data_IF_418267767507
#
_entry.id   IF_418267767507
#
_cell.length_a   1.000
_cell.length_b   1.000
_cell.length_c   1.000
_cell.angle_alpha   90.00
_cell.angle_beta   90.00
_cell.angle_gamma   90.00
#
_symmetry.space_group_name_H-M   'P 1'
#
loop_
_entity.id
_entity.type
_entity.pdbx_description
1 polymer ?
#
# COMPACT_ATOMS: atom_id res chain seq x y z
N UNK A 1 23.12 8.98 10.09
CA UNK A 1 21.45 9.87 9.82
C UNK A 1 20.54 10.02 11.24
N UNK A 2 20.14 10.76 11.67
CA UNK A 2 19.87 11.29 12.92
C UNK A 2 18.00 10.06 12.79
N UNK A 3 17.39 9.37 13.01
CA UNK A 3 16.39 8.43 12.77
C UNK A 3 15.33 9.28 14.19
N UNK A 4 15.31 10.36 14.39
CA UNK A 4 14.98 10.75 15.68
C UNK A 4 15.09 11.92 16.01
N UNK A 5 13.96 12.99 16.14
CA UNK A 5 14.44 14.47 16.64
C UNK A 5 14.79 14.51 17.47
N UNK A 6 14.87 13.83 18.47
CA UNK A 6 15.87 14.02 19.75
C UNK A 6 17.34 13.69 19.23
N UNK A 7 17.74 13.04 17.94
CA UNK A 7 19.19 13.19 17.77
C UNK A 7 19.50 14.61 17.57
N UNK A 8 19.00 15.47 16.64
CA UNK A 8 19.29 16.79 16.32
C UNK A 8 19.61 17.12 17.96
N UNK A 9 18.54 17.23 18.57
CA UNK A 9 18.74 18.25 19.56
C UNK A 9 20.19 17.97 20.70
N UNK A 10 20.48 16.23 20.40
CA UNK A 10 21.60 15.44 21.13
C UNK A 10 23.38 16.03 20.36
N UNK A 11 22.88 16.10 19.06
CA UNK A 11 23.60 16.65 18.41
C UNK A 11 24.27 17.80 18.70
N UNK A 12 23.50 18.80 18.50
CA UNK A 12 23.23 20.66 19.15
C UNK A 12 24.21 20.84 20.57
N UNK A 13 23.41 19.82 21.52
CA UNK A 13 24.12 19.99 22.90
C UNK A 13 25.36 19.49 22.71
N UNK A 14 25.53 18.07 22.14
CA UNK A 14 27.40 17.13 21.93
C UNK A 14 28.19 18.62 21.42
N UNK A 15 27.77 19.51 20.02
CA UNK A 15 28.47 20.46 19.29
C UNK A 15 28.73 21.95 20.24
N UNK A 16 27.80 21.99 21.07
CA UNK A 16 27.85 23.09 21.86
C UNK A 16 28.66 22.82 23.06
N UNK A 17 29.76 21.56 23.62
CA UNK A 17 30.21 21.17 24.41
C UNK A 17 31.18 21.33 24.16
N UNK A 18 31.81 20.97 22.50
CA UNK A 18 32.60 20.61 22.01
C UNK A 18 33.04 22.20 21.52
N UNK A 19 32.39 23.06 21.74
CA UNK A 19 32.44 24.54 20.67
C UNK A 19 33.20 25.45 22.09
N UNK A 20 32.53 25.14 23.05
CA UNK A 20 32.64 25.70 24.38
C UNK A 20 34.07 25.47 24.81
N UNK A 21 34.67 24.07 24.50
CA UNK A 21 36.22 23.11 25.13
C UNK A 21 36.78 24.13 24.27
N UNK A 22 36.43 23.97 22.79
CA UNK A 22 37.13 25.08 21.80
C UNK A 22 37.70 25.92 21.98
N UNK A 23 36.36 26.94 22.41
CA UNK A 23 36.87 28.28 22.52
C UNK A 23 37.94 28.76 23.80
N UNK A 24 37.62 28.01 24.41
CA UNK A 24 38.56 27.81 26.44
C UNK A 24 39.82 27.54 25.51
N UNK A 25 40.11 27.07 24.88
CA UNK A 25 41.22 25.98 24.56
C UNK A 25 41.83 27.55 23.60
N UNK A 26 41.45 28.15 23.05
CA UNK A 26 41.82 28.81 21.99
C UNK A 26 42.14 30.24 22.77
N UNK A 27 41.28 30.48 23.93
CA UNK A 27 41.78 31.70 24.83
C UNK A 27 42.69 31.27 25.80
N UNK A 28 42.68 30.21 26.10
CA UNK A 28 43.95 29.82 26.84
C UNK A 28 45.43 30.15 26.36
N UNK A 29 45.40 29.68 24.75
CA UNK A 29 46.72 28.99 23.96
C UNK A 29 47.12 31.24 23.84
N UNK A 30 46.03 31.70 23.87
CA UNK A 30 45.71 33.16 23.71
C UNK A 30 46.36 33.92 24.71
N UNK A 31 46.94 33.45 25.92
CA UNK A 31 47.00 33.78 27.01
C UNK A 31 46.07 34.44 27.60
N UNK A 32 44.90 34.83 27.64
CA UNK A 32 43.69 35.24 27.76
C UNK A 32 42.61 34.20 28.89
N UNK A 33 43.72 34.31 29.66
CA UNK A 33 43.36 33.43 31.35
C UNK A 33 42.24 34.16 32.14
N UNK A 34 41.84 35.52 31.56
CA UNK A 34 40.26 35.99 32.44
C UNK A 34 39.59 35.05 32.65
N UNK A 35 39.06 34.93 34.27
CA UNK A 35 37.97 33.99 34.54
C UNK A 35 36.63 34.80 33.78
N UNK A 36 36.66 35.52 33.81
CA UNK A 36 35.07 35.97 32.89
C UNK A 36 35.19 36.09 31.75
N UNK A 37 36.42 36.05 30.74
CA UNK A 37 36.02 36.00 29.50
C UNK A 37 35.98 34.37 28.79
N UNK A 38 36.88 33.57 29.89
CA UNK A 38 36.78 32.47 30.25
C UNK A 38 35.47 31.89 29.88
N UNK A 39 34.43 32.07 30.87
CA UNK A 39 33.24 31.89 30.77
C UNK A 39 32.30 31.91 30.06
N UNK A 40 31.82 33.60 29.67
CA UNK A 40 31.94 34.20 28.64
C UNK A 40 31.95 33.41 27.28
N UNK A 41 32.73 33.11 26.94
CA UNK A 41 33.22 32.36 25.87
C UNK A 41 32.66 31.04 25.58
N UNK A 42 33.24 29.97 26.87
CA UNK A 42 32.37 28.80 27.16
C UNK A 42 30.90 28.65 27.09
N UNK A 43 30.39 30.12 27.29
CA UNK A 43 28.73 30.01 27.59
C UNK A 43 28.17 30.22 26.22
N UNK A 44 29.11 31.14 25.40
CA UNK A 44 28.94 31.57 23.91
C UNK A 44 28.67 30.30 23.43
N UNK A 45 29.84 28.93 23.13
CA UNK A 45 30.27 28.07 22.78
C UNK A 45 28.70 27.50 23.00
N UNK A 46 28.20 26.70 24.32
CA UNK A 46 27.55 26.18 24.38
C UNK A 46 26.25 26.60 23.63
N UNK A 47 25.71 28.16 23.80
CA UNK A 47 24.86 29.12 23.46
C UNK A 47 24.54 29.05 21.87
N UNK A 48 25.87 28.65 20.91
CA UNK A 48 25.78 28.31 20.00
C UNK A 48 25.54 27.07 19.55
N UNK A 49 26.48 26.14 20.37
CA UNK A 49 25.63 24.57 20.05
C UNK A 49 23.99 24.65 20.10
N UNK A 50 23.70 25.32 21.25
CA UNK A 50 22.16 24.74 21.28
C UNK A 50 21.08 25.77 20.44
N UNK A 51 21.72 27.13 19.82
CA UNK A 51 20.69 27.49 18.54
C UNK A 51 20.83 26.96 17.56
N UNK A 52 21.67 26.04 17.24
CA UNK A 52 22.38 25.49 16.18
C UNK A 52 20.85 24.59 15.42
N UNK A 53 20.80 23.87 16.27
CA UNK A 53 19.25 22.73 16.18
C UNK A 53 17.84 24.03 15.82
N UNK A 54 17.64 24.77 16.39
CA UNK A 54 16.44 25.81 15.88
C UNK A 54 17.02 26.44 14.88
N UNK A 55 17.79 26.73 14.00
CA UNK A 55 18.04 27.07 12.55
C UNK A 55 17.89 26.36 11.74
N UNK A 56 18.01 25.01 11.94
CA UNK A 56 18.34 23.55 11.43
C UNK A 56 16.95 23.94 11.18
N UNK A 57 16.40 23.47 12.31
CA UNK A 57 14.78 22.93 12.07
C UNK A 57 13.89 23.79 11.56
N UNK A 58 14.15 25.24 11.76
CA UNK A 58 13.57 26.27 11.24
C UNK A 58 14.00 26.58 9.67
N UNK A 59 14.84 26.24 9.13
CA UNK A 59 15.37 26.69 8.18
C UNK A 59 15.12 25.40 7.36
N UNK A 60 14.47 24.01 7.61
CA UNK A 60 14.50 23.10 7.07
C UNK A 60 13.18 22.79 6.09
N UNK A 61 11.80 23.10 6.29
CA UNK A 61 10.63 23.30 5.62
C UNK A 61 10.94 24.42 3.97
N UNK A 62 12.03 25.26 4.11
CA UNK A 62 12.65 26.47 2.72
C UNK A 62 13.49 25.59 2.18
N UNK A 63 14.45 25.22 3.05
CA UNK A 63 15.33 24.29 1.76
C UNK A 63 14.87 22.97 1.33
N UNK A 64 13.85 22.57 2.16
CA UNK A 64 12.89 21.29 1.18
C UNK A 64 11.80 21.19 -0.11
N UNK A 65 11.49 23.06 -0.08
CA UNK A 65 10.32 23.66 -0.61
C UNK A 65 11.60 23.78 -1.99
N UNK A 66 12.66 24.42 -1.77
CA UNK A 66 13.56 25.26 -2.75
C UNK A 66 14.31 23.55 -3.57
N UNK A 67 14.78 22.80 -2.75
CA UNK A 67 15.25 21.60 -3.12
C UNK A 67 14.77 20.32 -3.34
N UNK A 68 13.06 20.13 -3.22
CA UNK A 68 12.26 19.39 -3.40
C UNK A 68 12.36 18.50 -2.63
N UNK A 69 13.68 18.41 -1.45
CA UNK A 69 13.97 16.85 -0.72
C UNK A 69 12.98 16.49 0.03
N UNK A 70 12.70 15.26 0.35
CA UNK A 70 11.57 15.14 1.32
C UNK A 70 12.10 14.09 2.69
N UNK A 71 12.17 14.98 3.81
CA UNK A 71 12.84 14.74 4.95
C UNK A 71 11.85 13.31 6.03
N UNK A 72 12.63 12.46 6.63
CA UNK A 72 11.67 11.72 7.11
C UNK A 72 10.94 12.29 8.08
N UNK A 73 10.57 13.82 8.81
CA UNK A 73 10.07 14.64 9.32
C UNK A 73 8.34 14.57 8.50
N UNK A 74 8.53 14.69 6.97
CA UNK A 74 7.33 15.12 6.58
C UNK A 74 7.00 13.93 5.97
N UNK A 75 7.36 12.69 6.07
CA UNK A 75 6.84 11.53 5.53
C UNK A 75 6.33 11.34 6.87
N UNK A 76 6.62 11.27 8.06
CA UNK A 76 6.42 10.42 8.73
C UNK A 76 4.81 11.52 9.02
N UNK A 77 4.57 12.46 9.32
CA UNK A 77 3.35 13.95 8.91
C UNK A 77 2.61 13.15 7.90
N UNK A 78 3.04 12.51 6.89
CA UNK A 78 2.35 11.71 5.66
C UNK A 78 1.54 10.52 6.19
N UNK A 79 2.05 9.76 6.63
CA UNK A 79 2.05 8.22 7.00
C UNK A 79 0.98 8.16 8.49
N UNK A 80 0.35 9.64 8.73
CA UNK A 80 -0.67 10.15 9.24
C UNK A 80 -2.01 8.99 8.99
N UNK A 81 -2.66 8.80 8.65
CA UNK A 81 -4.15 7.87 8.31
C UNK A 81 -5.24 8.94 8.70
N UNK A 82 -4.86 10.01 9.57
CA UNK A 82 -5.66 11.14 10.09
C UNK A 82 -5.69 12.37 8.77
N UNK A 83 -4.81 12.52 7.72
CA UNK A 83 -4.55 13.44 7.16
C UNK A 83 -5.86 13.21 6.12
N UNK A 84 -6.03 14.59 5.70
CA UNK A 84 -7.29 14.79 5.15
C UNK A 84 -7.78 14.02 3.75
N UNK A 85 -6.63 13.56 2.94
CA UNK A 85 -6.59 13.35 1.18
C UNK A 85 -6.93 11.60 2.25
N UNK A 86 -6.72 11.00 2.74
CA UNK A 86 -6.52 9.72 3.22
C UNK A 86 -8.03 9.67 3.39
N UNK A 87 -8.87 10.79 4.94
CA UNK A 87 -9.65 10.73 5.15
C UNK A 87 -10.97 10.37 3.87
N UNK A 88 -10.31 11.31 2.71
CA UNK A 88 -11.25 11.32 1.66
C UNK A 88 -11.39 10.12 0.57
N UNK A 89 -10.38 9.49 0.55
CA UNK A 89 -10.49 8.37 0.14
C UNK A 89 -10.98 6.95 0.92
N UNK A 90 -10.89 6.92 2.06
CA UNK A 90 -11.60 5.73 3.20
C UNK A 90 -13.11 5.91 2.79
N UNK A 91 -13.68 6.85 2.41
CA UNK A 91 -14.97 7.67 2.17
C UNK A 91 -15.36 7.70 1.04
N UNK A 92 -14.85 7.73 0.18
CA UNK A 92 -15.38 7.47 -1.27
C UNK A 92 -14.89 6.01 -2.22
N UNK A 93 -13.64 5.86 -1.48
CA UNK A 93 -13.63 4.44 -2.09
C UNK A 93 -12.71 3.74 -1.45
N UNK A 94 -13.48 2.92 -0.28
CA UNK A 94 -13.20 2.01 0.82
C UNK A 94 -11.70 0.65 -0.06
N UNK A 95 -12.54 0.04 -0.87
CA UNK A 95 -11.64 -0.97 -0.97
C UNK A 95 -10.19 -0.60 -1.29
N UNK A 96 -10.41 0.47 -2.24
CA UNK A 96 -8.72 1.26 -2.70
C UNK A 96 -8.10 1.79 -1.62
N UNK A 97 -8.57 2.49 -0.77
CA UNK A 97 -8.37 2.89 0.82
C UNK A 97 -7.24 1.25 1.18
N UNK A 98 -8.25 0.48 1.67
CA UNK A 98 -7.96 -1.27 2.30
C UNK A 98 -6.34 -1.50 1.15
N UNK A 99 -6.85 -1.83 -0.11
CA UNK A 99 -5.69 -1.94 -0.90
C UNK A 99 -4.16 -1.21 -0.56
N UNK A 100 -4.25 0.40 -0.47
CA UNK A 100 -3.34 0.91 -0.47
C UNK A 100 -2.47 0.43 0.86
N UNK A 101 -3.27 0.10 2.22
CA UNK A 101 -2.53 -0.16 3.41
C UNK A 101 -2.02 -1.68 3.52
N UNK A 102 -2.88 -2.43 2.54
CA UNK A 102 -2.04 -3.48 2.22
C UNK A 102 -0.84 -3.71 1.84
N UNK A 103 -0.55 -2.59 0.41
CA UNK A 103 0.67 -2.38 -0.74
C UNK A 103 1.55 -1.58 0.60
N UNK A 104 1.04 -0.93 1.01
CA UNK A 104 2.11 -0.49 2.42
C UNK A 104 3.13 -1.20 3.17
N UNK A 105 2.11 -2.40 3.99
CA UNK A 105 2.90 -3.26 4.24
C UNK A 105 3.77 -4.05 3.90
N UNK A 106 3.21 -4.30 2.89
CA UNK A 106 4.65 -4.95 1.49
C UNK A 106 5.66 -4.90 1.26
N UNK A 107 5.40 -3.05 0.78
CA UNK A 107 6.78 -2.80 0.16
C UNK A 107 6.96 -2.11 1.61
N UNK A 108 7.00 -1.58 2.72
CA UNK A 108 7.92 -1.59 3.88
C UNK A 108 8.72 -2.45 4.05
N UNK A 109 7.97 -3.72 3.89
CA UNK A 109 8.93 -4.80 4.50
C UNK A 109 9.98 -5.11 3.43
N UNK A 110 9.43 -5.07 2.16
CA UNK A 110 10.29 -5.42 1.23
C UNK A 110 11.18 -4.28 1.02
N UNK A 111 11.31 -2.84 1.26
CA UNK A 111 12.50 -1.88 1.24
C UNK A 111 13.17 -2.13 2.20
N UNK A 112 12.99 -2.52 3.41
CA UNK A 112 13.49 -3.30 4.76
C UNK A 112 15.15 -3.79 4.04
N UNK A 113 14.32 -4.81 3.73
CA UNK A 113 15.01 -6.33 3.35
C UNK A 113 15.92 -5.51 1.82
N UNK A 114 15.95 -4.98 1.34
CA UNK A 114 17.13 -4.39 0.21
C UNK A 114 17.55 -3.21 0.66
N UNK A 115 16.97 -2.54 2.04
CA UNK A 115 17.86 -1.44 1.77
C UNK A 115 17.68 -0.24 1.27
N UNK A 116 16.44 -0.19 0.62
CA UNK A 116 15.89 0.66 0.38
C UNK A 116 15.40 1.83 1.87
N UNK A 117 14.32 3.00 0.90
CA UNK A 117 13.85 3.72 2.19
C UNK A 117 12.25 3.51 2.26
N UNK A 118 12.43 2.05 3.50
CA UNK A 118 11.07 2.01 3.90
C UNK A 118 9.61 3.15 4.23
N UNK A 119 9.86 4.11 4.72
CA UNK A 119 8.54 5.11 5.01
C UNK A 119 8.34 5.83 4.17
N UNK A 120 9.40 5.79 2.98
CA UNK A 120 9.04 6.45 1.43
C UNK A 120 8.28 5.60 1.09
N UNK A 121 8.99 4.09 0.60
CA UNK A 121 7.88 3.25 -0.09
C UNK A 121 6.29 2.99 0.42
N UNK A 122 6.58 3.35 1.73
CA UNK A 122 5.02 2.94 3.06
C UNK A 122 4.14 4.39 2.41
N UNK A 123 4.44 5.42 2.90
CA UNK A 123 3.89 6.49 2.13
C UNK A 123 3.10 6.83 0.88
N UNK A 124 4.12 6.12 -0.19
CA UNK A 124 4.17 6.40 -1.50
C UNK A 124 2.76 5.21 -1.68
N UNK A 125 2.82 4.07 -1.16
CA UNK A 125 2.06 2.85 -1.42
C UNK A 125 0.69 3.69 -0.85
N UNK A 126 0.41 4.57 0.03
CA UNK A 126 -0.76 5.14 0.95
C UNK A 126 -1.55 5.93 -0.31
N UNK A 127 -0.46 7.02 -0.99
CA UNK A 127 -0.90 7.43 -1.75
C UNK A 127 -1.05 7.35 -3.66
N UNK A 128 -0.69 6.27 -4.04
CA UNK A 128 -0.24 5.91 -5.43
C UNK A 128 -1.70 5.88 -6.16
N UNK A 129 -2.74 5.50 -5.68
CA UNK A 129 -4.32 5.57 -5.80
C UNK A 129 -4.92 6.61 -5.65
N UNK A 130 -4.82 7.73 -4.99
CA UNK A 130 -5.74 8.39 -4.33
C UNK A 130 -6.67 9.01 -5.47
N UNK A 131 -6.14 8.86 -6.76
CA UNK A 131 -7.24 9.86 -8.34
C UNK A 131 -8.49 8.33 -8.45
N UNK A 132 -8.26 7.13 -7.54
CA UNK A 132 -9.47 6.23 -8.29
C UNK A 132 -10.97 6.94 -7.44
N UNK A 133 -10.29 7.65 -5.88
CA UNK A 133 -11.53 8.29 -5.27
C UNK A 133 -12.37 9.33 -6.12
N UNK A 134 -12.11 9.51 -7.55
CA UNK A 134 -12.79 10.68 -8.36
C UNK A 134 -13.98 9.70 -8.65
N UNK A 135 -13.45 8.36 -9.33
CA UNK A 135 -14.51 7.47 -9.77
C UNK A 135 -14.72 6.16 -9.52
N UNK A 136 -14.95 5.64 -7.92
CA UNK A 136 -14.39 4.69 -7.49
C UNK A 136 -15.51 3.45 -8.43
N UNK A 137 -16.44 3.67 -8.61
CA UNK A 137 -17.15 2.29 -9.18
C UNK A 137 -16.43 1.71 -10.51
N UNK A 138 -15.48 2.55 -10.89
CA UNK A 138 -14.85 1.78 -12.15
C UNK A 138 -13.50 0.87 -11.73
N UNK A 139 -13.51 0.70 -10.53
CA UNK A 139 -12.06 -0.26 -9.70
C UNK A 139 -12.67 -1.14 -9.17
N UNK A 140 -12.64 -2.45 -9.60
CA UNK A 140 -12.98 -3.88 -9.02
C UNK A 140 -13.15 -3.45 -7.26
N UNK A 141 -12.22 -3.35 -6.63
CA UNK A 141 -12.16 -3.45 -5.28
C UNK A 141 -13.32 -2.32 -4.55
N UNK A 142 -13.50 -1.61 -5.34
CA UNK A 142 -14.87 -1.10 -4.75
C UNK A 142 -16.30 -1.31 -5.27
N UNK A 143 -16.40 -2.17 -6.30
CA UNK A 143 -17.35 -2.71 -6.66
C UNK A 143 -18.36 -3.57 -5.91
N UNK A 144 -19.77 -3.58 -5.56
CA UNK A 144 -20.63 -4.33 -4.75
C UNK A 144 -21.40 -5.04 -5.91
N UNK A 145 -21.68 -5.09 -7.46
CA UNK A 145 -22.40 -4.73 -8.09
C UNK A 145 -22.03 -5.22 -9.66
N UNK A 146 -22.59 -4.94 -10.93
CA UNK A 146 -22.72 -4.57 -12.28
C UNK A 146 -21.14 -4.24 -12.12
N UNK A 147 -20.04 -4.65 -13.29
CA UNK A 147 -19.44 -3.83 -13.41
C UNK A 147 -19.75 -2.82 -14.79
N UNK A 148 -19.55 -1.12 -14.28
CA UNK A 148 -19.46 -0.33 -15.35
C UNK A 148 -18.47 -0.76 -16.62
N UNK A 149 -17.48 -1.53 -16.66
CA UNK A 149 -16.79 -1.23 -18.44
C UNK A 149 -17.50 -2.60 -18.70
N UNK A 150 -18.43 -3.41 -18.60
CA UNK A 150 -19.56 -4.31 -19.81
C UNK A 150 -20.34 -3.72 -20.55
N UNK A 151 -20.77 -2.16 -20.25
CA UNK A 151 -21.65 -1.71 -21.01
C UNK A 151 -20.33 -0.52 -21.47
N UNK A 152 -19.58 -0.56 -21.54
CA UNK A 152 -18.47 0.11 -22.43
C UNK A 152 -17.30 -0.59 -23.24
N UNK A 153 -16.95 0.17 -24.44
CA UNK A 153 -16.05 -0.49 -25.38
C UNK A 153 -14.32 -0.37 -24.61
N UNK A 154 -13.87 -1.34 -24.86
CA UNK A 154 -12.26 -1.42 -24.13
C UNK A 154 -11.54 0.18 -24.16
N UNK A 155 -11.74 0.72 -25.63
CA UNK A 155 -10.89 1.69 -25.38
C UNK A 155 -10.81 3.08 -24.46
N UNK A 156 -12.58 2.70 -24.28
CA UNK A 156 -12.96 3.83 -22.81
C UNK A 156 -13.22 3.44 -21.97
N UNK A 157 -12.63 2.15 -21.65
CA UNK A 157 -12.54 1.58 -20.18
C UNK A 157 -10.93 1.61 -19.85
N UNK A 158 -9.89 1.65 -21.07
CA UNK A 158 -8.36 1.97 -20.75
C UNK A 158 -8.35 3.40 -20.72
N UNK A 159 -9.07 4.27 -21.02
CA UNK A 159 -9.23 5.59 -20.92
C UNK A 159 -9.46 6.18 -19.21
N UNK A 160 -10.46 5.25 -18.75
CA UNK A 160 -11.14 5.72 -17.65
C UNK A 160 -10.47 5.14 -16.73
N UNK A 161 -9.40 4.08 -17.11
CA UNK A 161 -8.38 3.30 -15.56
C UNK A 161 -6.81 4.08 -15.99
N UNK A 162 -6.87 4.86 -17.30
CA UNK A 162 -5.57 5.73 -16.83
C UNK A 162 -5.85 7.32 -16.48
N UNK A 163 -7.00 7.29 -16.35
CA UNK A 163 -7.36 8.61 -15.78
C UNK A 163 -7.21 8.94 -14.45
N UNK A 164 -6.88 7.67 -13.65
CA UNK A 164 -6.56 7.73 -12.31
C UNK A 164 -5.47 8.30 -11.86
N UNK A 165 -4.49 8.14 -12.37
CA UNK A 165 -3.25 8.55 -12.53
C UNK A 165 -3.33 10.29 -12.86
N UNK A 166 -3.53 10.59 -13.90
CA UNK A 166 -3.75 12.23 -13.89
C UNK A 166 -4.82 12.78 -12.79
N UNK A 167 -6.07 12.20 -12.70
CA UNK A 167 -6.80 12.67 -11.45
C UNK A 167 -5.52 13.13 -9.72
N UNK A 168 -5.12 11.54 -9.75
CA UNK A 168 -4.20 11.39 -8.40
C UNK A 168 -2.79 12.23 -8.92
N UNK A 169 -2.46 12.36 -9.66
CA UNK A 169 -1.27 13.47 -9.56
C UNK A 169 -1.70 15.14 -9.30
N UNK A 170 -2.84 15.31 -9.88
CA UNK A 170 -3.54 16.15 -9.75
C UNK A 170 -3.76 17.22 -8.19
N UNK A 171 -4.67 15.59 -7.53
CA UNK A 171 -4.99 15.68 -6.63
C UNK A 171 -3.66 15.97 -5.42
N UNK A 172 -2.45 15.22 -5.66
CA UNK A 172 -1.61 15.43 -5.02
C UNK A 172 -0.62 16.45 -4.93
N UNK A 173 -0.83 17.19 -6.50
CA UNK A 173 -0.03 18.13 -5.99
C UNK A 173 -1.18 20.04 -5.68
N UNK A 174 -2.38 19.21 -5.26
CA UNK A 174 -3.01 20.61 -4.99
C UNK A 174 -3.27 20.23 -3.31
N UNK A 175 -2.54 19.02 -2.68
CA UNK A 175 -2.88 18.99 -1.49
C UNK A 175 -0.87 19.17 -0.86
N UNK A 176 -0.11 19.88 -2.19
CA UNK A 176 0.81 20.23 -1.31
C UNK A 176 2.29 19.00 -0.86
N UNK A 177 1.61 17.70 -1.41
CA UNK A 177 2.12 16.41 -1.35
C UNK A 177 4.24 16.45 -1.79
N UNK A 178 5.12 15.93 -1.32
CA UNK A 178 6.56 16.16 -1.74
C UNK A 178 6.69 15.60 -3.49
N UNK A 179 7.59 15.82 -4.21
CA UNK A 179 7.78 15.24 -5.32
C UNK A 179 7.52 13.90 -5.77
N UNK A 180 8.70 13.10 -4.63
CA UNK A 180 8.76 11.85 -4.42
C UNK A 180 7.42 10.76 -4.57
N UNK A 181 6.68 11.45 -4.14
CA UNK A 181 5.09 11.24 -3.60
C UNK A 181 4.40 10.87 -4.68
N UNK A 182 4.45 12.12 -5.27
CA UNK A 182 3.35 12.71 -6.64
C UNK A 182 4.22 11.90 -7.53
N UNK A 183 5.81 11.64 -7.80
CA UNK A 183 6.34 11.07 -8.95
C UNK A 183 6.06 8.90 -9.06
N UNK A 184 5.78 8.71 -7.81
CA UNK A 184 4.99 7.30 -7.41
C UNK A 184 4.17 7.46 -8.41
N UNK A 185 3.52 8.32 -8.23
CA UNK A 185 1.89 7.83 -8.79
C UNK A 185 1.60 7.54 -10.62
N UNK A 186 2.27 8.22 -11.05
CA UNK A 186 2.58 7.39 -12.64
C UNK A 186 3.21 6.23 -12.62
N UNK A 187 4.35 6.17 -11.59
CA UNK A 187 5.67 5.15 -11.71
C UNK A 187 4.64 3.65 -11.49
N UNK A 188 3.90 3.40 -10.59
CA UNK A 188 3.23 2.19 -9.81
C UNK A 188 2.99 1.36 -11.15
N UNK A 189 2.13 2.21 -12.29
CA UNK A 189 1.82 1.53 -13.39
C UNK A 189 2.98 1.16 -14.57
N UNK A 190 4.01 2.69 -14.45
CA UNK A 190 5.14 2.63 -15.44
C UNK A 190 4.74 2.44 -16.66
N UNK A 191 5.13 2.07 -17.96
CA UNK A 191 4.28 1.98 -19.03
C UNK A 191 3.61 0.68 -19.81
N UNK A 192 3.30 0.02 -18.27
CA UNK A 192 2.50 -1.62 -18.45
C UNK A 192 1.54 -1.44 -19.48
N UNK A 193 1.35 -2.82 -20.33
CA UNK A 193 0.12 -2.94 -21.36
C UNK A 193 -1.28 -3.07 -20.11
N UNK A 194 -2.62 -2.37 -20.39
CA UNK A 194 -3.32 -2.51 -19.48
C UNK A 194 -4.69 -3.90 -20.46
N UNK A 195 -3.72 -5.06 -20.14
CA UNK A 195 -4.04 -6.34 -20.99
C UNK A 195 -5.26 -6.79 -21.57
N UNK A 196 -6.15 -6.94 -20.02
CA UNK A 196 -7.19 -7.49 -20.15
C UNK A 196 -8.14 -6.47 -21.53
N UNK A 197 -8.04 -4.96 -21.25
CA UNK A 197 -9.01 -4.41 -22.27
C UNK A 197 -8.30 -4.40 -23.72
N UNK A 198 -7.02 -4.50 -23.71
CA UNK A 198 -6.22 -4.38 -25.19
C UNK A 198 -6.69 -6.29 -25.57
N UNK A 199 -6.79 -7.28 -25.05
CA UNK A 199 -7.09 -8.79 -25.37
C UNK A 199 -8.29 -8.66 -26.33
N UNK A 200 -9.73 -7.72 -24.91
CA UNK A 200 -10.80 -8.00 -25.55
C UNK A 200 -10.52 -6.89 -26.34
N UNK A 201 -10.17 -5.58 -26.67
CA UNK A 201 -10.12 -5.23 -28.27
C UNK A 201 -9.66 -6.01 -29.56
N UNK A 202 -9.20 -6.77 -29.13
CA UNK A 202 -8.32 -7.64 -30.29
C UNK A 202 -9.38 -8.35 -30.36
N UNK A 203 -9.95 -9.34 -29.58
CA UNK A 203 -10.95 -10.33 -30.04
C UNK A 203 -12.06 -9.70 -30.79
N UNK A 204 -12.60 -8.21 -30.13
CA UNK A 204 -13.79 -7.76 -31.17
C UNK A 204 -13.50 -7.66 -32.35
N UNK A 205 -12.51 -7.08 -32.58
CA UNK A 205 -11.25 -6.47 -34.37
C UNK A 205 -11.23 -8.09 -34.64
N UNK A 206 -10.84 -8.72 -34.16
CA UNK A 206 -10.49 -10.50 -34.96
C UNK A 206 -12.10 -10.97 -35.66
N UNK A 207 -13.16 -10.83 -34.70
CA UNK A 207 -14.67 -11.14 -34.89
C UNK A 207 -15.33 -9.78 -36.07
N UNK A 208 -14.59 -9.03 -35.90
CA UNK A 208 -15.33 -8.13 -36.97
C UNK A 208 -14.66 -8.27 -38.89
N UNK A 209 -13.23 -8.87 -38.52
CA UNK A 209 -12.36 -9.08 -39.84
C UNK A 209 -11.29 -7.77 -40.07
N UNK A 210 -11.49 -6.77 -38.82
CA UNK A 210 -10.24 -6.19 -38.69
C UNK A 210 -9.02 -6.36 -38.01
N UNK A 211 -7.72 -5.16 -38.67
CA UNK A 211 -6.89 -5.80 -37.46
C UNK A 211 -6.44 -5.37 -36.16
N UNK A 212 -5.75 -6.17 -35.16
CA UNK A 212 -6.14 -6.07 -34.46
C UNK A 212 -5.31 -4.38 -33.40
N UNK A 213 -5.96 -3.78 -32.77
CA UNK A 213 -5.75 -2.27 -31.96
C UNK A 213 -4.02 -2.12 -31.71
N UNK A 214 -3.62 -1.40 -31.92
CA UNK A 214 -2.34 -0.75 -31.32
C UNK A 214 -2.32 -1.27 -29.72
N UNK A 215 -0.97 -1.50 -29.48
CA UNK A 215 -0.93 -1.98 -27.91
C UNK A 215 -0.65 -0.14 -26.90
N UNK A 216 0.01 0.49 -27.74
CA UNK A 216 0.31 1.84 -27.30
C UNK A 216 -0.89 2.53 -26.79
N UNK A 217 -2.10 2.67 -27.43
CA UNK A 217 -3.20 2.80 -27.42
C UNK A 217 -3.57 2.46 -25.91
N UNK A 218 -3.49 1.29 -25.43
CA UNK A 218 -3.92 0.57 -24.10
C UNK A 218 -2.82 0.31 -22.59
N UNK A 219 -1.49 1.11 -23.24
CA UNK A 219 -0.28 1.01 -22.02
C UNK A 219 -0.64 2.43 -21.93
N UNK A 220 -0.03 2.43 -19.97
CA UNK A 220 0.20 3.76 -19.37
C UNK A 220 1.09 4.60 -19.84
N UNK A 221 1.00 5.62 -19.91
CA UNK A 221 1.85 6.85 -20.44
C UNK A 221 3.43 6.64 -19.27
N UNK A 222 3.14 6.17 -18.56
CA UNK A 222 4.62 6.48 -17.36
C UNK A 222 4.89 7.46 -17.04
N UNK A 223 6.06 7.97 -16.09
CA UNK A 223 7.08 7.02 -16.82
C UNK A 223 7.79 5.92 -16.44
N UNK A 224 8.52 4.83 -16.45
CA UNK A 224 8.45 3.88 -15.60
C UNK A 224 9.15 4.10 -14.76
N UNK A 225 9.52 3.40 -13.31
CA UNK A 225 10.15 3.41 -12.17
C UNK A 225 11.28 4.29 -12.48
N UNK A 226 11.25 5.34 -11.64
CA UNK A 226 13.25 5.58 -11.71
C UNK A 226 13.60 5.54 -10.21
N UNK A 227 13.28 5.29 -9.24
CA UNK A 227 13.59 4.20 -8.01
C UNK A 227 13.07 3.41 -7.82
N UNK A 228 14.03 2.58 -6.50
CA UNK A 228 13.57 1.39 -6.07
C UNK A 228 12.43 1.19 -5.49
N UNK A 229 11.85 1.98 -4.21
CA UNK A 229 10.90 2.46 -4.24
C UNK A 229 9.74 2.08 -5.10
N UNK A 230 9.81 2.92 -6.09
CA UNK A 230 7.93 2.92 -7.02
C UNK A 230 7.98 1.44 -7.89
N UNK A 231 9.47 0.90 -7.98
CA UNK A 231 9.68 -0.44 -8.53
C UNK A 231 8.89 -1.34 -7.73
N UNK A 232 9.17 -1.53 -6.30
CA UNK A 232 8.76 -2.25 -5.16
C UNK A 232 6.35 -1.67 -5.63
N UNK A 233 6.70 -0.66 -5.28
CA UNK A 233 5.48 -0.27 -5.17
C UNK A 233 4.63 -1.46 -6.57
N UNK A 234 5.13 -0.78 -7.83
CA UNK A 234 4.39 -1.52 -9.13
C UNK A 234 4.67 -3.11 -8.97
N UNK A 235 5.38 -3.96 -8.10
CA UNK A 235 5.15 -4.92 -8.45
C UNK A 235 4.57 -5.77 -7.39
N UNK A 236 3.88 -4.36 -5.95
CA UNK A 236 2.90 -4.99 -4.97
C UNK A 236 2.28 -5.17 -5.46
N UNK A 237 1.58 -4.13 -5.91
CA UNK A 237 0.04 -3.46 -6.37
C UNK A 237 -0.78 -4.69 -7.70
N UNK A 238 0.43 -4.99 -8.37
CA UNK A 238 0.02 -6.16 -9.19
C UNK A 238 0.00 -7.82 -8.74
N UNK A 239 0.82 -7.62 -7.68
CA UNK A 239 1.07 -9.16 -6.75
C UNK A 239 -0.79 -8.75 -5.62
N UNK A 240 -0.68 -7.81 -5.36
CA UNK A 240 -2.15 -8.13 -4.28
C UNK A 240 -2.90 -8.14 -5.21
N UNK A 241 -3.31 -7.43 -6.17
CA UNK A 241 -4.28 -8.26 -7.17
C UNK A 241 -4.57 -9.00 -7.70
N UNK A 242 -3.36 -9.63 -7.90
CA UNK A 242 -3.36 -11.07 -8.46
C UNK A 242 -3.59 -12.23 -7.77
N UNK A 243 -3.29 -11.75 -6.43
CA UNK A 243 -3.33 -12.89 -5.29
C UNK A 243 -4.79 -12.48 -4.70
N UNK A 244 -5.45 -11.67 -5.02
CA UNK A 244 -7.09 -12.09 -4.36
C UNK A 244 -7.67 -12.85 -5.35
N UNK A 245 -7.01 -13.26 -6.47
CA UNK A 245 -8.18 -14.57 -7.41
C UNK A 245 -7.39 -16.08 -6.93
N UNK A 246 -6.58 -15.85 -6.40
CA UNK A 246 -6.01 -17.02 -5.48
C UNK A 246 -7.15 -17.79 -4.81
N UNK A 247 -7.30 -19.05 -5.22
CA UNK A 247 -8.34 -20.10 -4.74
C UNK A 247 -7.91 -20.25 -3.19
N UNK A 248 -6.43 -21.04 -3.12
CA UNK A 248 -5.97 -21.08 -2.16
C UNK A 248 -4.24 -20.25 -2.14
N UNK A 249 -4.01 -19.41 -1.07
CA UNK A 249 -2.96 -18.56 -1.08
C UNK A 249 -2.14 -20.08 -0.49
N UNK A 250 -1.30 -20.79 -0.74
CA UNK A 250 -0.32 -21.42 -0.16
C UNK A 250 1.34 -20.29 -0.65
N UNK A 251 2.09 -21.51 0.15
CA UNK A 251 3.46 -20.20 0.60
C UNK A 251 4.22 -20.54 -0.76
N UNK A 252 4.06 -21.73 -1.63
CA UNK A 252 4.68 -21.68 -3.31
C UNK A 252 3.71 -21.03 -4.19
N UNK A 253 2.55 -21.37 -3.48
CA UNK A 253 1.89 -20.51 -5.06
C UNK A 253 1.81 -19.03 -4.91
N UNK A 254 2.19 -18.59 -3.87
CA UNK A 254 2.53 -17.03 -3.61
C UNK A 254 3.70 -16.81 -4.20
N UNK A 255 4.27 -17.60 -3.81
CA UNK A 255 6.08 -17.49 -4.40
C UNK A 255 5.79 -17.57 -6.07
N UNK A 256 5.44 -18.28 -6.73
CA UNK A 256 5.28 -18.35 -7.87
C UNK A 256 4.24 -17.57 -8.74
N UNK A 257 3.24 -16.80 -8.03
CA UNK A 257 2.89 -16.01 -8.20
C UNK A 257 3.86 -13.93 -8.27
N UNK A 258 4.42 -14.08 -7.44
CA UNK A 258 5.04 -12.96 -7.00
C UNK A 258 6.31 -13.17 -8.28
N UNK A 259 6.89 -14.14 -8.43
CA UNK A 259 8.15 -14.59 -9.44
C UNK A 259 7.82 -14.03 -10.55
N UNK A 260 6.16 -14.89 -11.45
CA UNK A 260 5.83 -14.60 -12.41
C UNK A 260 5.20 -12.95 -12.67
N UNK A 261 4.45 -12.15 -11.60
CA UNK A 261 5.06 -10.70 -12.16
C UNK A 261 6.08 -9.95 -11.61
N UNK A 262 7.03 -10.34 -11.37
CA UNK A 262 8.14 -9.46 -11.58
C UNK A 262 8.89 -10.29 -12.81
N UNK A 263 8.98 -11.37 -13.40
CA UNK A 263 9.34 -11.83 -14.46
C UNK A 263 8.20 -10.71 -15.70
N UNK A 264 7.42 -10.87 -15.55
CA UNK A 264 6.40 -10.08 -16.54
C UNK A 264 6.93 -8.66 -16.56
N UNK A 265 7.28 -7.59 -15.29
CA UNK A 265 7.46 -6.36 -15.45
C UNK A 265 8.91 -6.27 -15.85
N UNK A 266 9.72 -7.59 -16.09
CA UNK A 266 10.98 -7.21 -15.98
C UNK A 266 11.42 -7.29 -17.60
N UNK A 267 10.36 -8.70 -18.43
CA UNK A 267 10.47 -8.88 -19.69
C UNK A 267 9.91 -7.44 -20.46
N UNK A 268 8.90 -6.67 -19.92
CA UNK A 268 8.19 -5.46 -20.61
C UNK A 268 8.96 -4.25 -20.35
N UNK A 269 10.50 -4.92 -19.86
CA UNK A 269 11.44 -3.38 -19.31
C UNK A 269 11.06 -2.14 -18.37
N UNK A 270 9.99 -2.70 -17.54
CA UNK A 270 9.90 -2.03 -16.33
C UNK A 270 10.90 -1.17 -15.65
N UNK A 271 11.88 -2.22 -15.55
CA UNK A 271 13.05 -1.56 -14.41
C UNK A 271 14.21 -1.23 -15.09
N UNK A 272 14.40 -0.87 -16.40
CA UNK A 272 15.29 -0.24 -16.84
C UNK A 272 15.74 0.96 -16.64
N UNK A 273 15.08 2.01 -15.67
CA UNK A 273 14.93 3.33 -15.37
C UNK A 273 15.34 3.64 -14.01
N UNK A 274 15.73 2.16 -13.14
CA UNK A 274 15.46 2.28 -11.81
C UNK A 274 16.78 1.17 -11.21
N UNK A 275 17.70 1.21 -10.06
CA UNK A 275 18.42 0.47 -9.70
C UNK A 275 17.91 -0.51 -8.97
N UNK A 276 16.90 -1.06 -9.66
CA UNK A 276 16.68 -2.75 -8.85
C UNK A 276 18.05 -3.57 -9.09
N UNK A 277 18.27 -4.20 -8.23
CA UNK A 277 19.28 -5.59 -8.67
C UNK A 277 18.57 -6.81 -8.70
N UNK A 278 18.77 -8.00 -9.73
CA UNK A 278 18.18 -8.96 -9.58
C UNK A 278 18.15 -9.77 -8.30
N UNK A 279 19.53 -9.56 -7.03
CA UNK A 279 19.58 -9.45 -5.80
C UNK A 279 18.54 -9.34 -5.15
N UNK A 280 17.98 -7.82 -5.55
CA UNK A 280 16.99 -7.52 -4.97
C UNK A 280 15.85 -8.12 -4.61
N UNK A 281 15.56 -8.36 -6.19
CA UNK A 281 13.86 -9.17 -6.67
C UNK A 281 13.90 -10.33 -5.99
N UNK A 282 14.65 -10.80 -5.86
CA UNK A 282 15.04 -12.22 -5.03
C UNK A 282 14.42 -11.78 -3.41
N UNK A 283 14.88 -10.83 -2.95
CA UNK A 283 15.15 -10.46 -1.82
C UNK A 283 13.34 -9.66 -1.55
N UNK A 284 12.96 -9.25 -2.50
CA UNK A 284 11.50 -9.21 -2.62
C UNK A 284 10.61 -10.06 -2.44
N UNK A 285 10.96 -11.22 -3.29
CA UNK A 285 9.81 -12.29 -3.38
C UNK A 285 10.09 -12.81 -2.80
N UNK A 286 11.08 -13.14 -1.16
CA UNK A 286 11.04 -13.65 0.22
C UNK A 286 9.77 -12.60 0.48
N UNK A 287 10.06 -10.94 0.64
CA UNK A 287 9.45 -10.57 1.55
C UNK A 287 7.92 -10.31 1.37
N UNK A 288 7.92 -10.75 0.16
CA UNK A 288 6.10 -10.58 -0.25
C UNK A 288 5.48 -11.71 0.28
N UNK A 289 5.93 -12.89 -0.60
CA UNK A 289 5.72 -14.21 0.17
C UNK A 289 5.02 -14.66 1.85
N UNK A 290 6.23 -14.04 2.57
CA UNK A 290 5.83 -13.11 4.08
C UNK A 290 5.24 -12.28 4.23
N UNK A 291 5.21 -10.82 3.64
CA UNK A 291 3.82 -10.33 4.00
C UNK A 291 2.21 -11.23 3.51
N UNK A 292 2.20 -11.59 2.42
CA UNK A 292 1.03 -12.28 2.25
C UNK A 292 0.72 -13.36 2.31
N UNK A 293 1.38 -14.29 2.98
CA UNK A 293 1.10 -15.59 4.04
C UNK A 293 0.74 -14.50 5.47
N UNK A 294 1.21 -13.87 6.25
CA UNK A 294 0.73 -13.33 7.46
C UNK A 294 -0.53 -12.53 6.93
N UNK A 295 -1.36 -12.28 5.77
CA UNK A 295 -1.99 -11.39 5.67
C UNK A 295 -3.58 -12.51 5.56
N UNK A 296 -2.85 -13.29 4.44
CA UNK A 296 -4.03 -14.15 3.96
C UNK A 296 -4.06 -15.55 5.05
N UNK A 297 -3.00 -16.18 5.77
CA UNK A 297 -3.27 -17.19 6.86
C UNK A 297 -2.80 -16.60 8.45
N UNK A 298 -4.70 -15.86 9.01
CA UNK A 298 -4.28 -15.20 10.07
C UNK A 298 -5.94 -15.61 10.62
N UNK A 299 -6.14 -16.99 10.76
CA UNK A 299 -6.92 -17.52 12.30
C UNK A 299 -6.96 -18.82 11.97
N UNK A 300 -5.69 -19.83 12.84
CA UNK A 300 -6.34 -21.08 13.56
C UNK A 300 -7.96 -21.02 14.51
N UNK A 301 -8.88 -21.72 13.16
CA UNK A 301 -9.78 -21.95 14.05
C UNK A 301 -10.09 -22.70 14.86
N UNK A 302 -10.28 -21.93 16.36
CA UNK A 302 -10.34 -22.73 17.93
C UNK A 302 -11.68 -23.47 17.77
N UNK A 303 -11.20 -24.47 17.21
CA UNK A 303 -12.65 -25.93 17.62
C UNK A 303 -12.95 -25.53 19.18
N UNK A 304 -13.94 -25.13 18.92
CA UNK A 304 -15.03 -24.89 20.04
C UNK A 304 -14.65 -26.44 20.67
N UNK A 305 -14.73 -26.55 21.97
CA UNK A 305 -14.88 -28.17 22.22
C UNK A 305 -16.03 -28.25 22.19
N UNK A 306 -16.43 -29.67 20.93
CA UNK A 306 -17.95 -29.90 21.18
C UNK A 306 -18.46 -30.24 22.40
N UNK A 307 -19.21 -29.80 22.62
CA UNK A 307 -19.91 -29.64 24.27
C UNK A 307 -20.96 -31.36 23.84
N UNK A 308 -19.83 -32.18 24.18
CA UNK A 308 -21.08 -33.36 24.18
C UNK A 308 -22.21 -33.50 25.33
N UNK A 309 -23.14 -33.47 25.06
CA UNK A 309 -24.29 -33.73 25.72
C UNK A 309 -25.14 -34.66 24.76
N UNK A 310 -25.70 -35.35 24.62
CA UNK A 310 -26.89 -36.25 23.79
C UNK A 310 -27.82 -35.85 24.49
N UNK A 311 -28.70 -35.05 23.85
CA UNK A 311 -30.11 -35.75 23.86
C UNK A 311 -31.26 -36.15 25.33
N UNK A 312 -32.06 -35.12 25.18
CA UNK A 312 -33.74 -35.73 25.24
C UNK A 312 -34.68 -34.46 25.52
N UNK A 313 -35.60 -34.19 24.61
CA UNK A 313 -36.73 -33.26 24.40
C UNK A 313 -37.76 -33.79 25.58
N UNK A 314 -38.21 -32.54 26.04
CA UNK A 314 -39.75 -32.65 26.49
C UNK A 314 -40.01 -31.34 26.88
N UNK A 315 -41.21 -30.94 26.36
CA UNK A 315 -41.86 -29.92 26.38
C UNK A 315 -42.77 -29.93 27.78
N UNK A 316 -43.22 -28.54 28.48
CA UNK A 316 -43.35 -28.43 29.83
C UNK A 316 -44.44 -28.41 29.94
N UNK A 317 -44.62 -27.98 31.42
CA UNK A 317 -45.98 -28.07 32.62
C UNK A 317 -46.21 -26.98 33.49
N UNK A 318 -46.69 -26.22 33.37
CA UNK A 318 -47.40 -24.97 33.72
C UNK A 318 -47.34 -25.38 35.61
N UNK A 319 -47.04 -24.58 36.93
CA UNK A 319 -47.24 -23.79 38.23
C UNK A 319 -47.90 -24.91 38.76
N UNK A 320 -47.17 -25.10 40.12
CA UNK A 320 -47.88 -24.17 41.08
C UNK A 320 -47.64 -24.79 42.77
N UNK A 321 -47.20 -23.27 43.32
CA UNK A 321 -47.47 -23.30 45.16
C UNK A 321 -46.60 -23.96 45.99
N UNK A 322 -45.73 -23.02 46.51
CA UNK A 322 -45.33 -22.73 48.34
C UNK A 322 -45.25 -23.59 49.45
N UNK A 323 -44.43 -23.83 49.73
CA UNK A 323 -43.97 -23.09 51.19
C UNK A 323 -42.44 -22.70 51.85
N UNK A 324 -42.47 -22.15 52.53
CA UNK A 324 -40.87 -21.57 53.59
C UNK A 324 -40.78 -22.17 54.30
N UNK A 325 -39.50 -22.55 54.98
CA UNK A 325 -38.68 -21.75 55.62
C UNK A 325 -37.34 -21.66 56.05
N UNK A 326 -36.37 -21.32 56.08
CA UNK A 326 -36.15 -20.37 57.39
C UNK A 326 -34.68 -20.89 57.37
N UNK A 327 -33.47 -20.11 57.19
CA UNK A 327 -33.55 -18.85 58.03
C UNK A 327 -31.82 -18.44 58.15
N UNK A 328 -31.21 -17.04 57.91
CA UNK A 328 -29.95 -16.52 58.49
C UNK A 328 -28.68 -16.70 58.47
N UNK A 329 -27.62 -16.33 58.18
CA UNK A 329 -26.20 -16.31 57.89
C UNK A 329 -25.32 -15.30 57.47
N UNK A 330 -24.68 -14.60 58.01
CA UNK A 330 -23.84 -13.14 57.09
C UNK A 330 -22.40 -13.50 57.07
N UNK A 331 -22.27 -12.45 56.58
CA UNK A 331 -20.34 -12.43 56.16
C UNK A 331 -18.95 -13.10 55.99
N UNK A 332 -18.64 -12.41 54.99
CA UNK A 332 -17.20 -11.98 54.99
C UNK A 332 -15.65 -12.52 54.56
N UNK A 333 -15.62 -12.32 53.13
CA UNK A 333 -14.06 -11.86 53.09
C UNK A 333 -13.10 -12.98 52.70
N UNK A 334 -12.22 -12.80 51.59
CA UNK A 334 -10.54 -12.82 51.46
C UNK A 334 -10.25 -14.31 50.55
N UNK A 335 -9.60 -13.52 49.97
CA UNK A 335 -8.09 -14.47 49.50
C UNK A 335 -8.15 -15.45 48.29
N UNK A 336 -7.64 -15.16 46.98
CA UNK A 336 -6.35 -15.27 46.95
C UNK A 336 -5.68 -16.20 47.01
N UNK A 337 -5.63 -17.55 46.04
CA UNK A 337 -3.90 -18.01 45.46
C UNK A 337 -4.47 -18.62 44.21
N UNK A 338 -3.51 -18.28 43.14
CA UNK A 338 -2.09 -18.45 42.69
C UNK A 338 -1.23 -20.66 42.60
N UNK A 339 -1.44 -20.63 41.62
CA UNK A 339 -0.84 -21.83 41.04
C UNK A 339 -1.17 -22.24 39.81
N UNK A 340 -0.73 -21.89 38.70
CA UNK A 340 1.03 -22.34 38.27
C UNK A 340 1.24 -23.83 37.18
N UNK A 341 1.67 -24.38 36.81
CA UNK A 341 2.24 -24.76 35.68
C UNK A 341 1.55 -24.75 34.20
N UNK A 342 2.53 -24.75 33.07
CA UNK A 342 3.77 -25.00 32.41
C UNK A 342 3.40 -26.52 32.16
N UNK A 343 3.74 -26.77 30.71
CA UNK A 343 4.42 -27.59 30.19
C UNK A 343 4.07 -28.52 28.49
N UNK A 344 4.39 -27.64 27.36
CA UNK A 344 5.58 -28.19 27.21
C UNK A 344 5.90 -29.71 26.26
N UNK A 345 5.90 -29.84 25.03
CA UNK A 345 6.64 -31.28 24.61
C UNK A 345 5.64 -31.86 23.54
N UNK A 346 5.15 -31.14 21.82
CA UNK A 346 6.71 -31.63 21.75
C UNK A 346 6.88 -33.30 20.44
N UNK A 347 7.37 -33.50 19.24
CA UNK A 347 7.11 -34.24 18.41
C UNK A 347 5.83 -34.59 17.55
N UNK A 348 6.10 -34.63 16.08
CA UNK A 348 7.16 -34.79 14.86
C UNK A 348 7.10 -36.13 14.68
N UNK A 349 6.58 -36.22 13.74
CA UNK A 349 7.59 -37.42 12.49
C UNK A 349 6.19 -38.27 11.76
N UNK A 350 6.48 -38.38 10.45
CA UNK A 350 5.83 -39.38 9.40
C UNK A 350 5.84 -38.57 8.14
N UNK A 351 6.88 -39.39 7.72
CA UNK A 351 6.76 -38.97 5.91
C UNK A 351 6.77 -39.83 5.37
N UNK A 352 6.73 -40.02 3.44
CA UNK A 352 6.62 -41.13 2.88
C UNK A 352 4.60 -41.29 1.97
N UNK A 353 4.22 -41.55 0.78
CA UNK A 353 5.00 -41.51 -0.54
C UNK A 353 3.66 -41.51 -0.97
N UNK A 354 3.81 -41.03 -2.36
CA UNK A 354 2.73 -40.57 -3.55
C UNK A 354 2.13 -41.81 -4.59
N UNK A 355 1.33 -41.85 -5.26
CA UNK A 355 0.96 -42.66 -6.48
C UNK A 355 0.05 -41.76 -7.79
N UNK A 356 0.81 -41.77 -8.90
CA UNK A 356 0.55 -41.76 -9.94
C UNK A 356 -1.13 -42.00 -10.04
N UNK A 357 -1.89 -41.69 -11.19
CA UNK A 357 -2.01 -41.01 -12.52
C UNK A 357 -3.13 -41.28 -13.26
N UNK A 358 -3.75 -40.21 -14.22
CA UNK A 358 -4.61 -40.71 -15.05
C UNK A 358 -5.30 -39.57 -15.38
N UNK A 359 -5.26 -38.58 -16.38
CA UNK A 359 -6.12 -38.74 -18.29
C UNK A 359 -7.36 -38.91 -18.05
N UNK A 360 -8.10 -37.92 -18.75
CA UNK A 360 -8.10 -37.33 -19.68
C UNK A 360 -9.10 -37.48 -20.12
N UNK A 361 -10.74 -36.83 -20.53
CA UNK A 361 -11.37 -36.95 -21.75
C UNK A 361 -12.11 -35.56 -21.86
N UNK A 362 -12.03 -35.26 -23.34
CA UNK A 362 -12.45 -33.78 -23.84
C UNK A 362 -14.24 -33.83 -24.19
N UNK A 363 -14.24 -32.57 -23.96
CA UNK A 363 -16.02 -31.69 -24.49
C UNK A 363 -16.79 -32.86 -25.74
N UNK A 364 -17.77 -32.50 -25.41
CA UNK A 364 -18.71 -31.53 -26.54
C UNK A 364 -20.35 -30.94 -25.96
N UNK A 365 -20.33 -30.10 -26.38
CA UNK A 365 -21.64 -29.32 -26.34
C UNK A 365 -22.48 -29.33 -27.76
N UNK A 366 -23.85 -28.60 -28.07
CA UNK A 366 -24.61 -27.80 -27.46
C UNK A 366 -26.18 -28.06 -27.67
N UNK A 367 -27.12 -27.35 -26.75
CA UNK A 367 -28.59 -27.43 -27.19
C UNK A 367 -28.76 -25.66 -27.51
N UNK A 368 -29.36 -25.43 -28.35
CA UNK A 368 -29.52 -23.62 -28.38
C UNK A 368 -31.42 -23.92 -28.05
N UNK A 369 -31.34 -22.30 -27.56
CA UNK A 369 -32.73 -21.97 -27.35
C UNK A 369 -33.44 -20.63 -28.04
N UNK A 370 -34.02 -20.41 -28.59
CA UNK A 370 -34.26 -18.91 -29.16
C UNK A 370 -35.25 -18.26 -28.37
N UNK A 371 -35.29 -16.93 -27.97
CA UNK A 371 -36.57 -16.26 -28.05
C UNK A 371 -35.76 -14.74 -27.47
N UNK A 372 -36.13 -13.45 -28.31
CA UNK A 372 -36.82 -13.15 -28.56
C UNK A 372 -37.63 -11.64 -27.60
N UNK A 373 -37.08 -10.77 -28.14
CA UNK A 373 -38.06 -9.19 -27.52
C UNK A 373 -36.49 -8.05 -27.03
N UNK A 374 -37.52 -6.89 -28.03
CA UNK A 374 -36.75 -6.00 -28.02
C UNK A 374 -38.01 -4.93 -27.32
N UNK A 375 -37.86 -3.97 -26.73
CA UNK A 375 -37.66 -2.93 -27.00
C UNK A 375 -37.14 -1.44 -26.36
N UNK A 376 -36.21 -0.89 -27.18
CA UNK A 376 -36.40 0.75 -27.16
C UNK A 376 -36.38 1.56 -25.58
N UNK A 377 -34.65 1.97 -25.48
CA UNK A 377 -34.68 4.01 -25.71
C UNK A 377 -33.15 3.84 -25.29
N UNK A 378 -32.66 4.56 -26.53
CA UNK A 378 -31.27 5.09 -27.07
C UNK A 378 -31.39 6.11 -27.74
N UNK A 379 -31.83 7.28 -26.97
CA UNK A 379 -31.41 8.51 -28.02
C UNK A 379 -31.95 9.60 -26.75
N UNK A 380 -31.30 9.65 -26.14
CA UNK A 380 -30.67 11.24 -25.49
C UNK A 380 -29.57 11.68 -24.69
N UNK A 381 -28.41 10.65 -24.99
CA UNK A 381 -26.62 10.84 -24.73
C UNK A 381 -25.75 11.01 -25.19
N UNK A 382 -26.41 11.77 -26.70
CA UNK A 382 -25.44 12.05 -27.80
C UNK A 382 -25.00 13.27 -27.40
N UNK A 383 -25.55 14.73 -27.09
CA UNK A 383 -25.33 16.06 -26.88
C UNK A 383 -25.10 16.96 -25.61
N UNK A 384 -23.90 15.83 -24.97
CA UNK A 384 -23.36 16.55 -23.75
C UNK A 384 -22.10 16.50 -23.43
N UNK A 385 -21.35 16.64 -24.70
CA UNK A 385 -19.58 16.00 -25.12
C UNK A 385 -18.84 16.93 -26.18
N UNK A 386 -19.54 17.95 -26.80
CA UNK A 386 -19.52 19.63 -27.58
C UNK A 386 -19.43 20.58 -26.83
N UNK A 387 -18.61 20.61 -26.02
CA UNK A 387 -17.92 21.82 -24.94
C UNK A 387 -16.43 22.08 -24.47
N UNK A 388 -15.73 21.68 -24.97
CA UNK A 388 -15.03 22.49 -25.02
C UNK A 388 -13.70 22.45 -25.46
N UNK A 389 -13.11 23.48 -25.41
CA UNK A 389 -11.63 24.16 -26.54
C UNK A 389 -10.64 23.49 -26.01
N UNK A 390 -10.71 22.03 -26.25
CA UNK A 390 -8.90 22.38 -25.78
C UNK A 390 -8.14 21.67 -27.44
N UNK A 391 -8.54 22.08 -28.73
CA UNK A 391 -7.97 21.99 -29.76
C UNK A 391 -6.88 23.13 -30.11
N UNK A 392 -6.86 24.19 -29.93
CA UNK A 392 -6.44 25.01 -30.21
C UNK A 392 -4.97 25.61 -29.26
N UNK A 393 -4.96 24.95 -28.14
CA UNK A 393 -4.04 25.13 -26.97
C UNK A 393 -2.61 24.11 -27.06
N UNK A 394 -3.08 22.98 -28.29
CA UNK A 394 -1.88 21.97 -28.21
C UNK A 394 -0.80 22.39 -29.83
N UNK A 395 -1.28 23.18 -30.59
CA UNK A 395 -0.60 23.97 -31.14
C UNK A 395 0.35 24.85 -31.61
N UNK A 396 0.25 25.39 -30.70
CA UNK A 396 1.57 26.09 -30.14
C UNK A 396 2.43 25.83 -29.25
N UNK A 397 3.34 24.71 -28.89
CA UNK A 397 3.92 24.39 -28.16
C UNK A 397 5.44 23.81 -28.71
N UNK A 398 5.23 23.37 -30.25
CA UNK A 398 6.00 22.47 -31.62
C UNK A 398 6.17 23.07 -32.65
N UNK A 399 7.28 23.96 -32.51
CA UNK A 399 8.72 23.92 -33.89
C UNK A 399 9.93 24.94 -32.96
N UNK A 400 11.02 24.54 -33.68
CA UNK A 400 11.93 24.18 -33.12
C UNK A 400 12.97 24.94 -31.63
#
# INVERSE_FOLDING_TARGET
>A
RAKDRAGIWRAGLLMGVVDALLVVALRLLEDQSDPGGLLLGAGAGVAAGLLSPVIVVGLSPVVESVLGYTTNDRLLYLSNLNNPLLKELVVAAPGTYHHSMVIGTMVEAAAEAIGANPLLARVAAYYHDIGKGKNPLYFAENQKGENPHDKLAPSMSALVIRRHVTDGIRMAKAAGLPRPIIDAIPMHHGTRLMSYFWHKAKEEAERKGEPPPPEEAYRHIGPKPRFREAALLMIADSVEAASRTLSDPSPDRLRGLVQKVINTCFADGQFDECDITLKDLHAVTRSFVTSLAGIYHSRPEYQQPADKSNGAAAAPPERAASRKKGRKGEAGGGAVARKGAEASGAASGGQERPAEGERGEEASPPSQGRSGGKPARAAEAHDALEGTGESEALKRLGNP
#
